data_IF_004932689276
#
_entry.id   IF_004932689276
#
_cell.length_a   1.000
_cell.length_b   1.000
_cell.length_c   1.000
_cell.angle_alpha   90.00
_cell.angle_beta   90.00
_cell.angle_gamma   90.00
#
_symmetry.space_group_name_H-M   'P 1'
#
loop_
_entity.id
_entity.type
_entity.pdbx_description
1 polymer ?
#
# COMPACT_ATOMS: atom_id res chain seq x y z
N UNK A 1 43.04 11.00 -44.26
CA UNK A 1 41.92 10.35 -43.26
C UNK A 1 42.27 10.28 -41.82
N UNK A 2 43.65 10.03 -41.88
CA UNK A 2 44.48 9.39 -40.55
C UNK A 2 44.45 10.86 -39.59
N UNK A 3 45.19 11.95 -40.20
CA UNK A 3 45.29 13.34 -39.75
C UNK A 3 43.82 13.67 -39.27
N UNK A 4 42.55 13.84 -39.81
CA UNK A 4 41.49 14.56 -39.49
C UNK A 4 41.24 13.29 -37.97
N UNK A 5 41.36 12.21 -38.21
CA UNK A 5 41.31 11.50 -36.74
C UNK A 5 41.91 11.71 -36.00
N UNK A 6 43.46 11.97 -35.59
CA UNK A 6 44.30 12.57 -35.17
C UNK A 6 43.89 13.95 -33.97
N UNK A 7 43.31 14.90 -35.78
CA UNK A 7 42.25 16.13 -34.82
C UNK A 7 41.70 16.15 -33.79
N UNK A 8 40.41 14.97 -34.16
CA UNK A 8 39.50 14.66 -33.42
C UNK A 8 39.64 14.07 -32.32
N UNK A 9 41.01 13.24 -32.15
CA UNK A 9 40.91 12.57 -30.71
C UNK A 9 41.79 13.94 -29.92
N UNK A 10 42.32 14.87 -30.36
CA UNK A 10 43.30 16.39 -29.67
C UNK A 10 41.87 16.95 -28.64
N UNK A 11 40.77 17.32 -29.62
CA UNK A 11 39.50 17.78 -28.85
C UNK A 11 39.44 17.26 -28.07
N UNK A 12 39.10 16.05 -27.55
CA UNK A 12 38.94 15.08 -27.11
C UNK A 12 39.07 15.30 -25.96
N UNK A 13 40.34 15.20 -25.71
CA UNK A 13 41.76 15.85 -24.28
C UNK A 13 41.36 16.50 -23.74
N UNK A 14 40.89 17.86 -24.85
CA UNK A 14 41.08 19.42 -23.77
C UNK A 14 39.55 19.30 -22.73
N UNK A 15 38.73 18.17 -23.19
CA UNK A 15 36.70 18.11 -22.28
C UNK A 15 37.36 17.60 -21.17
N UNK A 16 38.34 17.05 -21.15
CA UNK A 16 38.55 15.84 -19.67
C UNK A 16 38.36 17.00 -18.35
N UNK A 17 38.74 18.18 -18.38
CA UNK A 17 39.03 19.74 -17.41
C UNK A 17 37.16 19.44 -16.79
N UNK A 18 36.11 19.19 -17.52
CA UNK A 18 35.08 19.37 -17.34
C UNK A 18 34.44 18.18 -16.35
N UNK A 19 34.49 16.91 -17.21
CA UNK A 19 34.16 15.43 -16.18
C UNK A 19 35.11 15.51 -15.01
N UNK A 20 35.85 15.85 -15.06
CA UNK A 20 37.00 15.62 -13.49
C UNK A 20 36.10 17.00 -12.65
N UNK A 21 35.39 17.90 -12.90
CA UNK A 21 34.99 19.23 -12.10
C UNK A 21 33.46 18.31 -11.69
N UNK A 22 32.98 18.15 -13.07
CA UNK A 22 31.66 17.51 -12.22
C UNK A 22 31.79 16.06 -11.58
N UNK A 23 32.93 15.26 -11.65
CA UNK A 23 33.00 14.06 -10.82
C UNK A 23 33.86 14.49 -9.28
N UNK A 24 34.60 15.48 -9.46
CA UNK A 24 35.03 15.67 -7.97
C UNK A 24 34.04 16.42 -7.16
N UNK A 25 33.27 16.79 -7.68
CA UNK A 25 32.41 17.57 -7.14
C UNK A 25 32.76 19.36 -6.47
N UNK A 26 31.96 20.08 -5.99
CA UNK A 26 32.93 21.63 -6.26
C UNK A 26 33.54 21.56 -5.05
N UNK A 27 34.28 21.47 -5.05
CA UNK A 27 35.47 21.87 -3.64
C UNK A 27 35.07 23.50 -3.66
N UNK A 28 34.81 23.90 -2.48
CA UNK A 28 34.68 25.25 -1.83
C UNK A 28 35.86 25.52 -1.19
N UNK A 29 36.48 26.65 -1.14
CA UNK A 29 37.63 26.83 -0.07
C UNK A 29 37.31 27.08 1.65
N UNK A 30 35.85 27.18 1.34
CA UNK A 30 34.84 27.24 2.75
C UNK A 30 34.51 25.31 3.29
N UNK A 31 34.97 25.00 3.70
CA UNK A 31 34.91 23.21 3.96
C UNK A 31 33.74 23.55 4.97
N UNK A 32 33.81 24.73 5.87
CA UNK A 32 33.36 24.48 7.29
C UNK A 32 31.85 25.36 7.50
N UNK A 33 31.70 25.81 6.36
CA UNK A 33 30.38 26.46 6.50
C UNK A 33 28.75 25.26 6.38
N UNK A 34 28.61 24.71 8.09
CA UNK A 34 27.42 23.65 7.96
C UNK A 34 26.59 24.69 7.69
N UNK A 35 25.45 23.91 6.40
CA UNK A 35 24.35 24.85 5.93
C UNK A 35 22.98 24.80 6.90
N UNK A 36 23.61 25.75 7.92
CA UNK A 36 22.48 26.05 9.22
C UNK A 36 21.05 26.39 8.55
N UNK A 37 19.92 25.75 8.08
CA UNK A 37 19.13 26.21 8.09
C UNK A 37 18.29 26.49 9.59
N UNK A 38 18.02 27.74 9.54
CA UNK A 38 16.89 28.17 10.48
C UNK A 38 15.67 27.70 10.48
N UNK A 39 15.47 26.68 11.02
CA UNK A 39 13.89 25.79 11.41
C UNK A 39 13.38 26.52 12.52
N UNK A 40 12.18 27.00 11.90
CA UNK A 40 11.07 27.98 13.01
C UNK A 40 11.00 26.88 13.90
N UNK A 41 10.59 28.02 15.47
CA UNK A 41 10.82 27.31 16.48
C UNK A 41 9.70 26.39 16.35
N UNK A 42 9.93 24.86 16.85
CA UNK A 42 8.44 23.69 17.03
C UNK A 42 7.44 24.09 17.55
N UNK A 43 6.22 25.11 17.20
CA UNK A 43 5.07 25.69 18.13
C UNK A 43 4.01 24.43 18.03
N UNK A 44 3.78 24.27 19.04
CA UNK A 44 2.15 22.98 19.51
C UNK A 44 1.28 23.78 18.26
N UNK A 45 0.65 22.37 17.71
CA UNK A 45 -0.53 22.70 17.08
C UNK A 45 -1.64 22.84 17.77
N UNK A 46 -2.42 24.02 17.58
CA UNK A 46 -4.02 25.09 18.14
C UNK A 46 -4.60 23.49 18.76
N UNK A 47 -5.22 22.65 18.15
CA UNK A 47 -5.37 21.56 18.41
C UNK A 47 -4.72 19.89 18.60
N UNK A 48 -3.41 20.03 19.25
CA UNK A 48 -2.92 19.13 19.67
C UNK A 48 -3.02 18.15 20.65
N UNK A 49 -4.05 18.70 21.76
CA UNK A 49 -4.64 18.04 22.75
C UNK A 49 -6.15 17.25 22.32
N UNK A 50 -6.67 17.51 21.01
CA UNK A 50 -8.13 17.56 20.79
C UNK A 50 -7.59 15.90 20.00
N UNK A 51 -8.94 14.88 20.15
CA UNK A 51 -9.20 14.18 19.32
C UNK A 51 -10.02 14.46 18.79
N UNK A 52 -10.16 13.84 17.33
CA UNK A 52 -11.37 13.53 16.91
C UNK A 52 -12.72 13.14 17.15
N UNK A 53 -13.65 13.99 17.10
CA UNK A 53 -14.58 12.79 17.30
C UNK A 53 -15.18 11.35 16.69
N UNK A 54 -15.43 10.88 17.77
CA UNK A 54 -15.83 9.60 16.52
C UNK A 54 -16.67 10.08 15.81
N UNK A 55 -16.99 9.57 14.60
CA UNK A 55 -17.97 9.20 13.52
C UNK A 55 -19.53 8.36 14.14
N UNK A 56 -19.72 9.30 14.68
CA UNK A 56 -21.06 8.83 14.71
C UNK A 56 -22.01 8.52 13.21
N UNK A 57 -21.89 7.41 13.13
CA UNK A 57 -22.56 7.22 12.26
C UNK A 57 -23.80 7.99 12.24
N UNK A 58 -24.16 8.66 11.17
CA UNK A 58 -26.02 9.25 11.40
C UNK A 58 -26.88 7.87 11.04
N UNK A 59 -26.75 7.47 12.27
CA UNK A 59 -28.01 6.72 12.35
C UNK A 59 -29.31 7.52 12.29
N UNK A 60 -29.64 7.12 11.09
CA UNK A 60 -30.41 8.01 10.46
C UNK A 60 -31.57 7.05 10.81
N UNK A 61 -32.65 7.74 11.36
CA UNK A 61 -33.61 7.46 12.22
C UNK A 61 -34.35 6.35 11.22
N UNK A 62 -34.12 5.15 10.74
CA UNK A 62 -34.50 4.47 9.73
C UNK A 62 -36.00 4.20 10.47
N UNK A 63 -37.05 4.75 10.00
CA UNK A 63 -38.16 4.95 10.00
C UNK A 63 -39.18 3.44 10.44
N UNK A 64 -39.39 3.49 11.83
CA UNK A 64 -39.59 2.01 12.23
C UNK A 64 -41.17 1.72 11.14
N UNK A 65 -40.64 1.27 9.93
CA UNK A 65 -41.32 0.11 9.00
C UNK A 65 -41.89 -1.29 9.96
N UNK A 66 -42.79 -1.05 10.48
CA UNK A 66 -43.38 -2.46 10.90
C UNK A 66 -43.20 -3.30 10.31
N UNK A 67 -41.87 -3.93 9.91
CA UNK A 67 -40.82 -5.38 9.49
C UNK A 67 -41.47 -6.22 10.44
N UNK A 68 -42.49 -7.05 9.86
CA UNK A 68 -43.03 -8.45 10.50
C UNK A 68 -41.59 -9.47 10.37
N UNK A 69 -41.17 -10.50 11.04
CA UNK A 69 -40.30 -11.20 11.25
C UNK A 69 -40.67 -12.28 10.05
N UNK A 70 -42.00 -12.43 9.87
CA UNK A 70 -41.87 -13.38 8.43
C UNK A 70 -41.24 -12.55 7.32
N UNK A 71 -41.35 -11.01 6.86
CA UNK A 71 -40.35 -10.66 5.63
C UNK A 71 -39.49 -10.90 6.05
N UNK A 72 -38.21 -10.86 7.16
CA UNK A 72 -37.09 -10.99 7.11
C UNK A 72 -36.52 -12.48 7.28
N UNK A 73 -37.43 -13.32 7.30
CA UNK A 73 -37.16 -14.85 7.36
C UNK A 73 -37.31 -15.47 5.92
N UNK A 74 -37.84 -14.18 5.09
CA UNK A 74 -37.65 -14.87 3.41
C UNK A 74 -38.91 -16.37 3.61
N UNK A 75 -39.47 -16.27 4.50
CA UNK A 75 -40.26 -17.59 4.41
C UNK A 75 -41.31 -17.90 3.75
N UNK A 76 -40.96 -17.24 2.37
CA UNK A 76 -42.14 -17.45 0.96
C UNK A 76 -41.63 -18.90 0.00
N UNK A 77 -42.02 -19.99 0.22
CA UNK A 77 -42.15 -20.86 -0.52
C UNK A 77 -42.01 -22.26 -0.08
N UNK A 78 -42.98 -23.21 0.41
CA UNK A 78 -42.81 -24.68 0.38
C UNK A 78 -41.61 -24.99 -0.52
N UNK A 79 -40.43 -25.15 0.36
CA UNK A 79 -39.50 -26.15 -0.62
C UNK A 79 -39.05 -27.49 0.03
N UNK A 80 -40.16 -28.36 0.12
CA UNK A 80 -39.78 -29.97 0.11
C UNK A 80 -38.71 -30.01 -0.37
N UNK A 81 -37.60 -30.17 0.51
CA UNK A 81 -36.18 -30.44 1.05
C UNK A 81 -36.48 -31.85 0.88
N UNK A 82 -35.87 -31.99 -0.45
CA UNK A 82 -35.70 -34.17 -1.01
C UNK A 82 -34.02 -34.16 -0.47
N UNK A 83 -33.68 -35.01 0.81
CA UNK A 83 -32.47 -34.82 1.55
C UNK A 83 -31.91 -35.82 0.47
N UNK A 84 -31.04 -35.47 -0.62
CA UNK A 84 -29.72 -36.21 -1.54
C UNK A 84 -28.78 -36.33 -0.50
N UNK A 85 -28.52 -37.28 0.04
CA UNK A 85 -27.63 -38.15 0.95
C UNK A 85 -26.54 -38.43 0.23
N UNK A 86 -26.14 -37.94 -0.73
CA UNK A 86 -24.66 -38.29 -1.93
C UNK A 86 -23.67 -37.73 -1.54
N UNK A 87 -23.59 -36.87 -0.76
CA UNK A 87 -22.27 -35.80 -0.96
C UNK A 87 -21.68 -36.56 0.90
N UNK A 88 -22.43 -36.86 1.71
CA UNK A 88 -21.78 -37.03 3.07
C UNK A 88 -21.07 -38.21 2.82
N UNK A 89 -21.35 -39.39 1.97
CA UNK A 89 -20.44 -40.92 2.56
C UNK A 89 -18.89 -40.77 2.12
N UNK A 90 -18.64 -39.65 0.54
CA UNK A 90 -17.49 -39.36 0.42
C UNK A 90 -16.45 -39.26 1.06
N UNK A 91 -17.01 -38.07 2.28
CA UNK A 91 -15.99 -37.71 3.35
C UNK A 91 -16.07 -38.89 4.30
N UNK A 92 -16.86 -39.80 4.78
CA UNK A 92 -17.08 -40.57 5.92
C UNK A 92 -15.98 -41.45 5.59
N UNK A 93 -15.98 -41.76 3.86
CA UNK A 93 -15.08 -42.84 3.65
C UNK A 93 -13.38 -42.53 3.27
N UNK A 94 -13.28 -41.35 3.53
CA UNK A 94 -11.78 -40.41 3.32
C UNK A 94 -11.62 -40.65 4.61
N UNK A 95 -11.70 -40.02 5.82
CA UNK A 95 -11.72 -40.23 7.17
C UNK A 95 -11.11 -41.34 7.71
N UNK A 96 -12.13 -42.42 7.21
CA UNK A 96 -12.33 -43.50 7.90
C UNK A 96 -10.67 -44.58 7.22
N UNK A 97 -10.20 -43.89 5.89
CA UNK A 97 -8.97 -44.53 5.57
C UNK A 97 -7.79 -43.64 6.16
N UNK A 98 -8.09 -42.71 6.77
CA UNK A 98 -6.88 -42.02 7.04
C UNK A 98 -6.60 -42.35 8.57
N UNK A 99 -7.81 -42.99 9.13
CA UNK A 99 -7.30 -43.42 10.45
C UNK A 99 -7.23 -45.02 11.04
N UNK A 100 -7.17 -45.61 9.51
CA UNK A 100 -7.01 -47.06 9.69
C UNK A 100 -5.66 -46.78 8.81
N UNK A 101 -4.71 -46.34 8.34
CA UNK A 101 -3.42 -46.28 7.70
C UNK A 101 -2.50 -46.23 8.29
N UNK A 102 -2.90 -45.79 9.72
CA UNK A 102 -1.36 -45.90 10.86
C UNK A 102 -2.20 -47.60 12.02
#
# INVERSE_FOLDING_TARGET
>A
MFKIICIFLLIMLTSCKSVRDGLAGKKTESSDEFLIEKKNPLTLPPEYGKLPVPNEDIIEESKNEDITIKSLLGTNSEKKITSSNTDLKSVEEYILKEINKN
#
